data_IF_620332506850
#
_entry.id   IF_620332506850
#
_cell.length_a   1.000
_cell.length_b   1.000
_cell.length_c   1.000
_cell.angle_alpha   90.00
_cell.angle_beta   90.00
_cell.angle_gamma   90.00
#
_symmetry.space_group_name_H-M   'P 1'
#
loop_
_entity.id
_entity.type
_entity.pdbx_description
1 polymer ?
#
# COMPACT_ATOMS: atom_id res chain seq x y z
N UNK A 1 58.83 56.83 60.37
CA UNK A 1 59.17 56.62 59.55
C UNK A 1 57.52 56.24 58.99
N UNK A 2 56.79 57.22 57.91
CA UNK A 2 56.23 57.34 57.11
C UNK A 2 55.28 56.02 57.22
N UNK A 3 54.09 55.13 57.05
CA UNK A 3 53.77 54.05 56.50
C UNK A 3 52.87 54.52 55.18
N UNK A 4 53.75 54.37 54.14
CA UNK A 4 52.97 54.66 53.00
C UNK A 4 52.05 53.88 52.28
N UNK A 5 52.49 52.33 52.78
CA UNK A 5 52.55 51.45 51.58
C UNK A 5 50.66 51.10 51.66
N UNK A 6 49.47 51.18 52.26
CA UNK A 6 48.79 50.51 52.08
C UNK A 6 48.07 51.70 50.99
N UNK A 7 48.31 52.66 50.80
CA UNK A 7 47.94 53.96 50.28
C UNK A 7 47.84 53.37 48.80
N UNK A 8 49.25 53.28 48.55
CA UNK A 8 49.67 53.55 47.13
C UNK A 8 48.88 52.21 46.16
N UNK A 9 48.76 50.63 47.22
CA UNK A 9 48.25 49.85 46.88
C UNK A 9 46.94 49.65 46.84
N UNK A 10 45.72 50.88 47.03
CA UNK A 10 44.61 50.80 47.04
C UNK A 10 44.49 51.68 45.85
N UNK A 11 45.05 52.89 45.54
CA UNK A 11 45.13 53.78 44.00
C UNK A 11 45.74 52.50 42.75
N UNK A 12 46.55 51.52 43.24
CA UNK A 12 46.69 50.55 41.49
C UNK A 12 45.65 49.72 41.46
N UNK A 13 44.66 49.75 42.48
CA UNK A 13 43.78 48.76 42.08
C UNK A 13 42.70 49.48 41.78
N UNK A 14 42.61 50.49 41.96
CA UNK A 14 40.99 51.43 41.72
C UNK A 14 40.85 51.63 40.30
N UNK A 15 42.34 51.87 39.55
CA UNK A 15 42.66 52.00 38.19
C UNK A 15 42.50 50.50 37.33
N UNK A 16 42.24 49.44 37.86
CA UNK A 16 42.36 47.72 37.17
C UNK A 16 40.39 48.07 36.37
N UNK A 17 39.09 49.04 37.08
CA UNK A 17 38.39 48.86 37.48
C UNK A 17 37.54 49.79 36.35
N UNK A 18 38.51 50.73 35.48
CA UNK A 18 37.98 51.30 34.78
C UNK A 18 38.12 51.08 33.53
N UNK A 19 38.01 49.64 33.06
CA UNK A 19 38.55 49.21 31.75
C UNK A 19 37.07 48.97 30.94
N UNK A 20 36.08 48.39 31.35
CA UNK A 20 34.78 47.77 30.27
C UNK A 20 33.64 49.36 30.93
N UNK A 21 33.80 50.35 30.10
CA UNK A 21 32.65 51.12 29.44
C UNK A 21 32.67 51.26 28.15
N UNK A 22 32.12 49.94 27.87
CA UNK A 22 31.02 49.83 26.77
C UNK A 22 30.69 50.66 25.68
N UNK A 23 31.25 51.06 24.62
CA UNK A 23 31.08 51.30 23.34
C UNK A 23 31.11 50.20 22.50
N UNK A 24 31.53 49.44 22.63
CA UNK A 24 31.22 48.06 21.56
C UNK A 24 29.80 47.94 21.23
N UNK A 25 29.10 48.14 22.30
CA UNK A 25 27.72 47.45 21.92
C UNK A 25 27.27 48.87 21.21
N UNK A 26 27.23 49.77 20.87
CA UNK A 26 26.72 51.30 20.73
C UNK A 26 27.20 50.75 18.57
N UNK A 27 28.50 50.45 18.82
CA UNK A 27 28.93 50.71 17.28
C UNK A 27 28.42 49.60 16.79
N UNK A 28 27.87 47.96 17.14
CA UNK A 28 27.41 46.82 16.82
C UNK A 28 25.54 47.32 16.73
N UNK A 29 25.36 48.01 17.08
CA UNK A 29 23.80 48.36 16.85
C UNK A 29 23.45 49.71 15.96
N UNK A 30 25.06 50.91 15.64
CA UNK A 30 24.53 51.12 14.19
C UNK A 30 25.03 50.67 13.06
N UNK A 31 25.97 49.57 13.18
CA UNK A 31 26.32 48.68 12.40
C UNK A 31 24.68 47.62 11.98
N UNK A 32 24.44 47.32 12.86
CA UNK A 32 22.92 46.31 12.55
C UNK A 32 22.02 47.38 11.68
N UNK A 33 22.04 48.51 12.23
CA UNK A 33 20.93 49.10 11.74
C UNK A 33 21.08 49.63 10.41
N UNK A 34 22.66 50.04 9.79
CA UNK A 34 22.95 50.23 8.39
C UNK A 34 22.51 49.21 7.74
N UNK A 35 22.82 48.00 7.99
CA UNK A 35 22.58 46.73 7.71
C UNK A 35 21.41 46.67 7.51
N UNK A 36 20.56 46.85 7.92
CA UNK A 36 19.29 46.67 7.47
C UNK A 36 18.33 47.97 6.55
N UNK A 37 18.88 49.17 6.86
CA UNK A 37 18.62 50.22 5.98
C UNK A 37 18.43 50.11 4.76
N UNK A 38 19.48 49.27 4.20
CA UNK A 38 19.77 48.78 2.83
C UNK A 38 18.94 47.70 2.37
N UNK A 39 18.24 46.57 3.15
CA UNK A 39 17.53 44.91 3.02
C UNK A 39 15.87 45.97 2.90
N UNK A 40 15.44 46.06 1.30
CA UNK A 40 14.23 46.27 1.78
C UNK A 40 13.59 44.76 1.27
N UNK A 41 12.78 43.97 1.87
CA UNK A 41 12.77 42.81 1.52
C UNK A 41 11.70 43.06 0.24
N UNK A 42 12.14 42.51 -0.27
CA UNK A 42 11.90 41.91 -1.88
C UNK A 42 10.67 40.63 -1.55
N UNK A 43 9.69 41.01 -0.98
CA UNK A 43 7.84 40.57 -0.88
C UNK A 43 7.81 40.16 -2.74
N UNK A 44 7.99 39.13 -2.95
CA UNK A 44 7.54 38.87 -4.11
C UNK A 44 5.71 38.92 -4.30
N UNK A 45 5.48 39.36 -5.38
CA UNK A 45 3.96 39.58 -5.34
C UNK A 45 3.06 38.63 -5.11
N UNK A 46 2.21 38.30 -4.00
CA UNK A 46 1.47 36.85 -4.26
C UNK A 46 1.15 36.40 -5.86
N UNK A 47 1.07 35.33 -6.38
CA UNK A 47 0.13 34.87 -7.47
C UNK A 47 -0.75 35.51 -7.68
N UNK A 48 -1.22 35.88 -8.81
CA UNK A 48 -2.51 36.19 -9.02
C UNK A 48 -3.73 34.74 -9.09
N UNK A 49 -4.34 35.07 -8.00
CA UNK A 49 -5.92 34.24 -7.30
C UNK A 49 -6.62 33.70 -8.97
N UNK A 50 -6.06 33.30 -9.70
CA UNK A 50 -7.49 32.34 -10.51
C UNK A 50 -8.31 32.25 -9.96
N UNK A 51 -9.54 32.68 -10.00
CA UNK A 51 -10.81 32.25 -9.45
C UNK A 51 -11.30 31.38 -10.51
N UNK A 52 -11.54 30.23 -10.02
CA UNK A 52 -12.13 28.86 -10.93
C UNK A 52 -13.58 29.36 -11.06
N UNK A 53 -14.11 29.43 -12.39
CA UNK A 53 -15.45 29.41 -12.86
C UNK A 53 -16.43 28.35 -11.87
N UNK A 54 -17.29 28.80 -11.30
CA UNK A 54 -18.03 27.71 -9.95
C UNK A 54 -18.84 26.60 -11.02
N UNK A 55 -18.06 25.59 -11.62
CA UNK A 55 -19.15 24.68 -12.09
C UNK A 55 -20.08 24.26 -11.84
N UNK A 56 -21.26 24.67 -12.05
CA UNK A 56 -22.67 24.20 -11.60
C UNK A 56 -22.65 22.72 -12.35
N UNK A 57 -23.38 21.83 -11.51
CA UNK A 57 -23.42 20.40 -11.89
C UNK A 57 -25.03 20.50 -12.42
N UNK A 58 -24.95 20.29 -13.75
CA UNK A 58 -26.23 20.10 -13.95
C UNK A 58 -26.65 18.39 -14.44
N UNK A 59 -26.89 17.98 -13.94
CA UNK A 59 -27.26 16.27 -13.70
C UNK A 59 -28.65 15.67 -13.68
N UNK A 60 -29.59 17.10 -13.78
CA UNK A 60 -31.09 16.62 -13.85
C UNK A 60 -31.55 15.64 -14.83
N UNK A 61 -30.63 15.47 -16.10
CA UNK A 61 -31.06 14.13 -16.92
C UNK A 61 -30.27 13.54 -17.07
N UNK A 62 -29.27 13.14 -16.54
CA UNK A 62 -28.61 11.79 -15.79
C UNK A 62 -28.66 10.77 -15.44
N UNK A 63 -28.79 9.80 -15.52
CA UNK A 63 -28.93 8.66 -14.71
C UNK A 63 -27.94 8.19 -13.49
N UNK A 64 -28.14 8.51 -12.27
CA UNK A 64 -27.97 8.15 -11.08
C UNK A 64 -27.21 7.43 -10.83
N UNK A 65 -25.54 7.50 -10.74
CA UNK A 65 -24.23 6.54 -10.75
C UNK A 65 -24.94 5.51 -9.62
N UNK A 66 -25.22 5.69 -9.17
CA UNK A 66 -25.74 4.83 -7.64
C UNK A 66 -26.99 4.19 -7.86
N UNK A 67 -27.94 4.90 -8.81
CA UNK A 67 -29.33 4.14 -9.20
C UNK A 67 -28.72 2.07 -9.19
N UNK A 68 -30.06 1.21 -8.23
CA UNK A 68 -29.84 0.04 -8.66
C UNK A 68 -29.93 -0.23 -10.09
N UNK A 69 -28.81 -1.33 -10.81
CA UNK A 69 -28.68 -1.37 -11.86
C UNK A 69 -29.45 -2.50 -11.66
N UNK A 70 -30.70 -2.49 -11.74
CA UNK A 70 -31.08 -3.69 -12.68
C UNK A 70 -30.89 -4.74 -13.43
N UNK A 71 -29.60 -5.16 -13.16
CA UNK A 71 -29.18 -6.18 -13.79
C UNK A 71 -30.06 -7.76 -13.65
N UNK A 72 -31.41 -7.50 -14.72
CA UNK A 72 -32.38 -8.48 -15.07
C UNK A 72 -31.32 -9.39 -15.31
N UNK A 73 -31.13 -10.71 -15.00
CA UNK A 73 -30.64 -11.54 -15.89
C UNK A 73 -31.11 -11.83 -16.50
N UNK A 74 -30.67 -11.65 -17.67
CA UNK A 74 -30.68 -11.77 -19.37
C UNK A 74 -30.57 -13.78 -19.19
N UNK A 75 -31.39 -14.01 -19.76
CA UNK A 75 -31.46 -15.40 -19.31
C UNK A 75 -30.22 -16.11 -19.66
N UNK A 76 -29.33 -16.49 -18.89
CA UNK A 76 -28.22 -17.11 -19.26
C UNK A 76 -27.79 -17.90 -20.15
N UNK A 77 -26.94 -17.91 -20.99
CA UNK A 77 -26.43 -18.56 -22.17
C UNK A 77 -26.67 -20.21 -21.97
N UNK A 78 -27.76 -20.79 -21.53
CA UNK A 78 -27.97 -22.15 -21.61
C UNK A 78 -27.02 -23.08 -22.40
N UNK A 79 -25.64 -22.39 -22.72
CA UNK A 79 -24.60 -23.16 -23.18
C UNK A 79 -23.71 -23.20 -23.21
N UNK A 80 -23.50 -22.06 -22.26
CA UNK A 80 -21.74 -21.81 -21.34
C UNK A 80 -21.60 -23.08 -20.16
N UNK A 81 -20.30 -23.11 -19.77
CA UNK A 81 -19.90 -23.90 -19.05
C UNK A 81 -20.61 -24.23 -17.63
N UNK A 82 -21.21 -25.20 -16.91
CA UNK A 82 -21.87 -24.82 -15.72
C UNK A 82 -20.98 -25.97 -14.96
N UNK A 83 -20.65 -25.88 -13.40
CA UNK A 83 -20.52 -26.61 -12.66
C UNK A 83 -21.46 -27.97 -12.15
N UNK A 84 -21.70 -28.93 -12.16
CA UNK A 84 -21.75 -30.20 -11.85
C UNK A 84 -21.97 -30.10 -11.04
N UNK A 85 -23.43 -29.32 -9.94
CA UNK A 85 -24.07 -29.27 -8.59
C UNK A 85 -24.71 -31.04 -7.95
N UNK A 86 -24.54 -31.97 -8.60
CA UNK A 86 -25.17 -32.85 -8.35
C UNK A 86 -23.46 -34.05 -7.85
N UNK A 87 -22.24 -33.69 -7.92
CA UNK A 87 -21.43 -34.45 -7.70
C UNK A 87 -21.20 -34.76 -6.35
N UNK A 88 -20.71 -35.30 -5.88
CA UNK A 88 -19.88 -35.08 -4.37
C UNK A 88 -18.82 -34.31 -4.40
N UNK A 89 -18.77 -33.08 -3.56
CA UNK A 89 -18.00 -32.64 -2.98
C UNK A 89 -16.37 -33.41 -2.76
N UNK A 90 -14.98 -33.00 -3.15
CA UNK A 90 -14.11 -33.17 -2.84
C UNK A 90 -13.33 -32.55 -1.66
N UNK A 91 -12.45 -33.34 -0.45
CA UNK A 91 -11.97 -32.05 0.08
C UNK A 91 -11.33 -31.22 0.54
N UNK A 92 -10.42 -31.44 -0.93
CA UNK A 92 -9.74 -29.74 -1.71
C UNK A 92 -11.00 -28.93 -1.63
N UNK A 93 -11.89 -28.98 -1.90
CA UNK A 93 -13.03 -27.83 -2.68
C UNK A 93 -13.87 -27.16 -1.28
N UNK A 94 -13.41 -27.72 0.08
CA UNK A 94 -13.83 -26.76 0.69
C UNK A 94 -12.86 -25.95 1.70
N UNK A 95 -11.88 -25.75 0.82
CA UNK A 95 -11.15 -24.76 1.11
C UNK A 95 -10.60 -23.60 0.04
N UNK A 96 -10.53 -22.40 0.18
CA UNK A 96 -9.93 -21.86 -0.87
C UNK A 96 -8.96 -22.40 -0.98
N UNK A 97 -8.95 -21.35 -2.96
CA UNK A 97 -7.41 -22.11 -3.43
C UNK A 97 -6.13 -21.58 -3.35
N UNK A 98 -6.31 -20.00 -2.87
CA UNK A 98 -5.52 -19.28 -2.56
C UNK A 98 -4.67 -19.56 -0.67
N UNK A 99 -5.04 -20.78 -0.26
CA UNK A 99 -5.14 -21.14 0.47
C UNK A 99 -4.33 -22.33 0.69
N UNK A 100 -4.67 -23.14 -0.40
CA UNK A 100 -3.70 -24.45 -0.56
C UNK A 100 -2.39 -23.94 -1.39
N UNK A 101 -1.53 -24.92 -0.51
CA UNK A 101 0.09 -25.18 -1.12
C UNK A 101 -0.17 -26.71 -1.58
N UNK A 102 1.30 -25.84 -2.79
CA UNK A 102 1.64 -27.19 -3.78
C UNK A 102 2.74 -27.76 -2.63
N UNK A 103 3.17 -28.82 -1.96
CA UNK A 103 4.35 -29.54 -1.20
C UNK A 103 5.32 -30.18 -2.05
N UNK A 104 4.75 -31.20 -2.98
CA UNK A 104 5.71 -31.80 -3.93
C UNK A 104 4.74 -32.07 -4.74
N UNK A 105 5.80 -33.76 -5.61
CA UNK A 105 4.78 -34.37 -6.68
C UNK A 105 4.80 -35.63 -6.14
N UNK A 106 4.05 -36.96 -6.53
CA UNK A 106 4.31 -38.22 -6.49
C UNK A 106 4.26 -38.75 -7.85
N UNK A 107 5.39 -39.37 -8.43
CA UNK A 107 4.86 -39.70 -9.83
C UNK A 107 5.00 -41.36 -9.79
N UNK A 108 4.37 -42.46 -10.42
CA UNK A 108 4.52 -43.92 -10.19
C UNK A 108 4.39 -44.21 -11.98
N UNK A 109 4.79 -44.53 -12.65
CA UNK A 109 5.03 -44.71 -14.14
C UNK A 109 4.41 -43.96 -15.05
N UNK A 110 3.33 -43.81 -15.39
CA UNK A 110 2.79 -42.90 -16.33
C UNK A 110 1.51 -41.80 -15.68
N UNK A 111 1.37 -42.25 -14.23
CA UNK A 111 0.45 -41.02 -13.46
C UNK A 111 1.42 -40.45 -12.38
N UNK A 112 0.88 -39.22 -12.58
CA UNK A 112 1.30 -38.21 -11.69
C UNK A 112 0.15 -37.75 -10.86
N UNK A 113 0.67 -37.33 -9.51
CA UNK A 113 -0.17 -36.54 -8.59
C UNK A 113 0.63 -35.71 -7.54
N UNK A 114 0.00 -34.93 -7.37
CA UNK A 114 0.40 -33.28 -6.99
C UNK A 114 0.07 -33.52 -5.24
N UNK A 115 0.83 -32.92 -4.64
CA UNK A 115 0.91 -33.12 -3.24
C UNK A 115 0.13 -31.61 -2.17
N UNK A 116 -1.08 -31.70 -1.70
CA UNK A 116 -1.37 -30.68 -1.55
C UNK A 116 -1.52 -30.39 0.13
N UNK A 117 -1.18 -29.27 0.97
CA UNK A 117 -1.36 -29.51 1.35
C UNK A 117 -2.39 -28.19 2.03
N UNK A 118 -3.50 -28.48 2.96
CA UNK A 118 -4.23 -27.56 3.30
C UNK A 118 -3.97 -26.94 4.47
N UNK A 119 -4.72 -25.23 4.89
CA UNK A 119 -4.36 -24.66 6.33
C UNK A 119 -4.33 -25.61 7.17
N UNK A 120 -4.96 -26.40 7.46
CA UNK A 120 -5.45 -27.15 8.70
C UNK A 120 -3.89 -28.27 8.97
N UNK A 121 -3.52 -28.00 8.00
CA UNK A 121 -2.32 -29.31 7.67
C UNK A 121 -2.23 -30.40 7.56
N UNK A 122 -3.60 -30.25 6.87
CA UNK A 122 -3.44 -32.06 6.22
C UNK A 122 -3.29 -31.99 5.25
N UNK A 123 -2.80 -32.93 4.04
CA UNK A 123 -2.10 -33.38 3.22
C UNK A 123 -2.94 -34.05 2.08
N UNK A 124 -3.13 -33.67 1.11
CA UNK A 124 -3.72 -34.42 0.42
C UNK A 124 -3.17 -34.71 -0.98
N UNK A 125 -3.57 -35.91 -2.10
CA UNK A 125 -3.20 -36.07 -2.91
C UNK A 125 -3.94 -35.54 -4.17
N UNK A 126 -3.83 -34.95 -5.35
CA UNK A 126 -4.53 -34.71 -6.16
C UNK A 126 -3.69 -35.32 -7.68
N UNK A 127 -5.31 -35.78 -8.56
CA UNK A 127 -4.45 -36.27 -9.89
C UNK A 127 -5.66 -35.25 -11.20
N UNK A 128 -5.11 -35.19 -11.93
CA UNK A 128 -5.42 -35.16 -13.26
C UNK A 128 -7.00 -35.03 -12.95
N UNK A 129 -8.29 -34.57 -13.16
CA UNK A 129 -9.55 -34.63 -13.23
C UNK A 129 -10.21 -34.30 -12.06
N UNK A 130 -9.72 -34.26 -10.82
CA UNK A 130 -9.78 -34.08 -9.62
C UNK A 130 -10.27 -32.67 -9.13
N UNK A 131 -10.98 -32.40 -7.99
CA UNK A 131 -11.68 -30.68 -8.02
C UNK A 131 -10.93 -30.03 -6.65
N UNK A 132 -10.44 -28.87 -6.81
CA UNK A 132 -10.30 -28.30 -5.86
C UNK A 132 -10.53 -26.91 -5.61
N UNK A 133 -10.43 -26.12 -4.87
CA UNK A 133 -10.85 -24.90 -4.31
C UNK A 133 -12.31 -24.81 -4.53
N UNK A 134 -13.14 -23.28 -4.31
CA UNK A 134 -13.98 -23.22 -3.83
C UNK A 134 -15.04 -22.83 -4.91
N UNK A 135 -14.14 -22.09 -5.99
CA UNK A 135 -15.09 -22.28 -7.48
C UNK A 135 -14.75 -23.16 -8.31
N UNK A 136 -15.14 -24.34 -8.03
CA UNK A 136 -14.86 -25.52 -8.96
C UNK A 136 -13.51 -25.94 -9.80
N UNK A 137 -12.93 -25.74 -9.16
CA UNK A 137 -11.38 -25.53 -10.00
C UNK A 137 -11.17 -27.52 -10.30
N UNK A 138 -11.38 -26.86 -11.49
CA UNK A 138 -10.83 -28.41 -12.09
C UNK A 138 -9.50 -28.53 -12.31
N UNK A 139 -8.18 -29.89 -11.61
CA UNK A 139 -7.17 -30.21 -12.34
C UNK A 139 -6.74 -30.42 -13.73
N UNK A 140 -5.93 -29.80 -14.50
CA UNK A 140 -6.07 -29.99 -16.22
C UNK A 140 -4.58 -30.49 -16.36
N UNK A 141 -3.88 -29.93 -15.62
CA UNK A 141 -2.48 -30.52 -15.81
C UNK A 141 -2.11 -30.49 -14.50
N UNK A 142 -0.60 -31.56 -14.35
CA UNK A 142 0.33 -31.37 -13.46
C UNK A 142 1.70 -31.44 -13.90
N UNK A 143 2.48 -30.58 -13.04
CA UNK A 143 4.06 -30.56 -13.20
C UNK A 143 5.09 -30.43 -12.18
N UNK A 144 6.10 -30.51 -12.33
CA UNK A 144 7.17 -30.64 -11.21
C UNK A 144 6.86 -28.96 -10.38
N UNK A 145 6.93 -28.48 -11.05
CA UNK A 145 7.02 -26.95 -10.40
C UNK A 145 5.62 -26.36 -10.24
N UNK A 146 4.27 -27.22 -10.80
CA UNK A 146 2.82 -26.42 -10.48
C UNK A 146 1.63 -27.13 -10.68
N UNK A 147 0.73 -27.22 -10.36
CA UNK A 147 -0.75 -27.58 -10.91
C UNK A 147 -1.54 -26.10 -11.77
N UNK A 148 -1.82 -26.71 -12.76
CA UNK A 148 -2.66 -25.61 -13.44
C UNK A 148 -4.06 -26.65 -13.14
N UNK A 149 -5.24 -25.18 -13.39
CA UNK A 149 -6.35 -26.30 -13.32
C UNK A 149 -7.22 -24.80 -13.84
N UNK A 150 -8.80 -25.34 -13.77
CA UNK A 150 -9.95 -24.41 -14.80
C UNK A 150 -10.95 -24.32 -13.75
N UNK A 151 -11.50 -22.84 -13.01
CA UNK A 151 -11.98 -22.49 -12.28
C UNK A 151 -13.13 -21.78 -12.78
N UNK A 152 -14.36 -22.09 -12.54
CA UNK A 152 -15.88 -21.72 -12.84
C UNK A 152 -16.26 -20.42 -11.72
N UNK A 153 -16.45 -19.29 -11.97
CA UNK A 153 -16.68 -18.30 -11.23
C UNK A 153 -18.10 -17.69 -12.60
N UNK A 154 -18.50 -17.15 -11.12
CA UNK A 154 -19.89 -16.50 -12.11
C UNK A 154 -19.81 -15.15 -12.58
N UNK A 155 -20.08 -14.29 -13.62
CA UNK A 155 -19.84 -13.14 -13.91
C UNK A 155 -20.76 -12.29 -12.77
N UNK A 156 -20.41 -10.83 -13.29
CA UNK A 156 -21.51 -10.03 -12.32
C UNK A 156 -23.40 -9.86 -13.09
N UNK A 157 -23.52 -10.72 -14.44
CA UNK A 157 -24.48 -10.90 -14.92
C UNK A 157 -25.26 -12.46 -14.80
N UNK A 158 -24.56 -12.98 -14.22
CA UNK A 158 -24.74 -14.18 -13.58
C UNK A 158 -24.53 -15.57 -14.13
N UNK A 159 -24.04 -15.43 -15.45
CA UNK A 159 -23.30 -16.29 -16.71
C UNK A 159 -21.81 -16.97 -15.86
N UNK A 160 -21.92 -18.44 -15.99
CA UNK A 160 -20.81 -18.95 -15.58
C UNK A 160 -19.51 -18.45 -16.62
N UNK A 161 -18.26 -18.60 -16.15
CA UNK A 161 -16.76 -18.39 -17.04
C UNK A 161 -16.03 -19.05 -16.53
N UNK A 162 -14.73 -19.28 -17.36
CA UNK A 162 -13.76 -20.39 -17.27
C UNK A 162 -12.55 -19.18 -17.14
N UNK A 163 -11.87 -19.44 -15.46
CA UNK A 163 -10.72 -18.55 -15.70
C UNK A 163 -9.70 -19.96 -15.13
N UNK A 164 -8.64 -19.59 -16.01
CA UNK A 164 -7.47 -20.23 -15.46
C UNK A 164 -6.51 -19.95 -14.14
N UNK A 165 -6.36 -21.17 -13.15
CA UNK A 165 -5.67 -21.00 -11.97
C UNK A 165 -4.65 -21.63 -12.00
N UNK A 166 -3.58 -21.51 -11.22
CA UNK A 166 -1.99 -22.20 -10.89
C UNK A 166 -1.70 -22.21 -9.67
N UNK A 167 -1.25 -23.30 -8.80
CA UNK A 167 -0.35 -23.34 -7.62
C UNK A 167 0.84 -23.53 -8.33
N UNK A 168 1.45 -23.04 -7.44
CA UNK A 168 2.71 -23.48 -7.74
C UNK A 168 3.29 -24.10 -6.37
N UNK A 169 4.66 -24.98 -6.43
CA UNK A 169 5.14 -25.44 -5.81
C UNK A 169 5.71 -24.56 -4.61
N UNK A 170 5.85 -24.40 -3.49
CA UNK A 170 6.47 -24.04 -2.03
C UNK A 170 7.65 -24.26 -2.17
N UNK A 171 8.81 -23.62 -2.50
CA UNK A 171 10.23 -24.19 -1.90
C UNK A 171 10.50 -23.60 -0.07
#
# INVERSE_FOLDING_TARGET
MKRLGPTILFISLSFLVGGCSGDGAADLQRWVKDQRKGRKPRVEPLPEIKTHESFIYTADNLTDPFAPFNLKPQGGNKGGPQPDMNRRKEPLEDYPLDSLRMVGTLSRGNQSWAVIQAPDGAVYRASVGDHMGQNFGMVTKITEERINLVELIQNPLGDWIERQANIAIVE
#
